data_IF_014974952878
#
_entry.id   IF_014974952878
#
_cell.length_a   1.000
_cell.length_b   1.000
_cell.length_c   1.000
_cell.angle_alpha   90.00
_cell.angle_beta   90.00
_cell.angle_gamma   90.00
#
_symmetry.space_group_name_H-M   'P 1'
#
loop_
_entity.id
_entity.type
_entity.pdbx_description
1 polymer ?
#
# COMPACT_ATOMS: atom_id res chain seq x y z
N UNK A 1 53.53 -17.94 -47.82
CA UNK A 1 53.12 -16.44 -47.64
C UNK A 1 51.47 -16.61 -46.46
N UNK A 2 51.02 -17.08 -46.33
CA UNK A 2 49.43 -16.78 -46.23
C UNK A 2 48.96 -16.92 -44.68
N UNK A 3 49.66 -17.50 -43.88
CA UNK A 3 49.48 -17.98 -42.66
C UNK A 3 49.81 -17.04 -41.75
N UNK A 4 50.75 -15.88 -41.87
CA UNK A 4 51.36 -14.55 -40.98
C UNK A 4 50.35 -13.64 -40.93
N UNK A 5 49.78 -13.05 -42.03
CA UNK A 5 48.80 -12.40 -42.50
C UNK A 5 47.93 -12.95 -42.10
N UNK A 6 46.71 -13.45 -42.35
CA UNK A 6 45.94 -14.10 -41.67
C UNK A 6 45.46 -14.06 -40.20
N UNK A 7 46.81 -14.45 -39.23
CA UNK A 7 47.08 -14.19 -38.16
C UNK A 7 47.14 -12.94 -37.57
N UNK A 8 48.05 -11.81 -38.41
CA UNK A 8 47.78 -10.40 -38.23
C UNK A 8 46.34 -9.85 -38.21
N UNK A 9 45.78 -10.19 -39.24
CA UNK A 9 44.06 -9.98 -39.57
C UNK A 9 43.12 -10.27 -38.41
N UNK A 10 43.23 -11.39 -37.81
CA UNK A 10 42.63 -12.24 -36.74
C UNK A 10 42.78 -11.53 -35.47
N UNK A 11 43.85 -11.20 -35.14
CA UNK A 11 44.28 -10.34 -33.96
C UNK A 11 43.81 -8.85 -33.87
N UNK A 12 43.68 -8.41 -34.92
CA UNK A 12 43.40 -6.86 -35.14
C UNK A 12 42.22 -6.93 -35.01
N UNK A 13 40.69 -7.64 -35.69
CA UNK A 13 39.75 -8.16 -35.42
C UNK A 13 38.88 -8.24 -34.00
N UNK A 14 40.11 -9.04 -33.59
CA UNK A 14 39.31 -9.09 -32.10
C UNK A 14 40.28 -7.76 -30.84
N UNK A 15 41.21 -7.45 -31.30
CA UNK A 15 41.28 -5.86 -30.56
C UNK A 15 40.30 -4.90 -30.94
N UNK A 16 40.00 -5.16 -32.26
CA UNK A 16 38.84 -4.04 -32.45
C UNK A 16 37.82 -4.76 -31.91
N UNK A 17 36.94 -5.95 -31.90
CA UNK A 17 35.87 -6.56 -31.19
C UNK A 17 36.04 -6.32 -29.30
N UNK A 18 36.93 -6.11 -29.01
CA UNK A 18 37.46 -5.96 -27.36
C UNK A 18 37.07 -4.40 -27.15
N UNK A 19 37.43 -3.52 -27.70
CA UNK A 19 37.93 -2.22 -27.66
C UNK A 19 36.23 -1.81 -27.39
N UNK A 20 35.36 -2.16 -28.94
CA UNK A 20 33.87 -2.18 -28.97
C UNK A 20 33.11 -2.92 -27.99
N UNK A 21 33.46 -4.06 -27.08
CA UNK A 21 32.68 -4.47 -26.06
C UNK A 21 32.93 -3.68 -25.23
N UNK A 22 34.31 -2.99 -24.89
CA UNK A 22 34.35 -2.44 -23.65
C UNK A 22 34.02 -1.25 -23.53
N UNK A 23 33.59 -0.35 -24.75
CA UNK A 23 33.07 0.90 -24.81
C UNK A 23 31.12 0.68 -24.57
N UNK A 24 30.99 -0.41 -25.28
CA UNK A 24 29.24 -1.02 -25.23
C UNK A 24 29.08 -1.33 -23.40
N UNK A 25 30.23 -2.02 -22.83
CA UNK A 25 30.15 -2.24 -21.46
C UNK A 25 29.76 -1.32 -20.79
N UNK A 26 31.28 -0.12 -20.45
CA UNK A 26 31.00 1.27 -19.83
C UNK A 26 29.38 2.37 -19.92
N UNK A 27 29.37 2.16 -21.25
CA UNK A 27 27.55 2.92 -21.62
C UNK A 27 26.73 2.28 -20.63
N UNK A 28 26.47 0.86 -20.64
CA UNK A 28 25.35 0.22 -20.02
C UNK A 28 25.82 0.67 -18.28
N UNK A 29 26.80 0.36 -17.94
CA UNK A 29 26.71 0.43 -16.23
C UNK A 29 26.84 2.29 -16.39
N UNK A 30 26.76 3.06 -17.23
CA UNK A 30 26.94 4.32 -17.26
C UNK A 30 25.35 4.78 -17.02
N UNK A 31 24.82 4.00 -17.89
CA UNK A 31 22.64 3.87 -17.98
C UNK A 31 22.58 3.50 -17.00
N UNK A 32 22.89 2.67 -16.22
CA UNK A 32 22.72 1.84 -14.88
C UNK A 32 22.68 2.38 -14.10
N UNK A 33 23.44 3.38 -13.74
CA UNK A 33 24.57 4.39 -12.69
C UNK A 33 23.48 5.49 -12.31
N UNK A 34 23.18 6.24 -13.67
CA UNK A 34 21.99 7.10 -13.83
C UNK A 34 20.87 6.78 -13.39
N UNK A 35 20.38 5.63 -13.40
CA UNK A 35 19.17 4.85 -13.46
C UNK A 35 19.07 4.94 -11.82
N UNK A 36 20.03 4.04 -11.09
CA UNK A 36 20.23 4.25 -9.79
C UNK A 36 19.76 5.42 -8.91
N UNK A 37 20.63 6.59 -9.72
CA UNK A 37 20.68 7.98 -9.20
C UNK A 37 19.61 8.61 -9.12
N UNK A 38 18.57 8.13 -10.28
CA UNK A 38 17.55 9.03 -10.46
C UNK A 38 16.45 8.44 -9.63
N UNK A 39 16.62 6.94 -9.30
CA UNK A 39 15.59 6.10 -8.03
C UNK A 39 15.79 6.73 -6.82
N UNK A 40 17.32 6.77 -6.35
CA UNK A 40 17.28 7.25 -5.31
C UNK A 40 17.15 9.36 -4.68
N UNK A 41 16.77 9.73 -5.98
CA UNK A 41 16.76 10.86 -5.87
C UNK A 41 15.10 10.85 -5.84
N UNK A 42 14.40 9.81 -6.24
CA UNK A 42 12.68 9.81 -6.09
C UNK A 42 12.43 9.84 -5.21
N UNK A 43 13.20 7.92 -4.26
CA UNK A 43 13.17 7.65 -2.65
C UNK A 43 12.90 8.88 -2.20
N UNK A 44 14.58 9.79 -1.81
CA UNK A 44 14.68 10.84 -1.53
C UNK A 44 13.24 12.06 -1.08
N UNK A 45 13.17 12.77 -2.10
CA UNK A 45 11.74 13.17 -2.73
C UNK A 45 10.66 12.77 -2.12
N UNK A 46 10.62 11.56 -2.45
CA UNK A 46 9.06 10.76 -1.58
C UNK A 46 9.22 10.98 0.03
N UNK A 47 10.31 10.87 0.73
CA UNK A 47 10.77 10.93 2.04
C UNK A 47 10.19 11.82 2.60
N UNK A 48 10.80 13.87 2.10
CA UNK A 48 10.97 14.34 2.10
C UNK A 48 9.06 15.05 1.88
N UNK A 49 8.70 14.77 0.64
CA UNK A 49 6.69 14.66 0.68
C UNK A 49 6.65 14.32 2.01
N UNK A 50 6.49 12.93 2.16
CA UNK A 50 6.09 12.63 3.26
C UNK A 50 5.93 12.96 4.55
N UNK A 51 7.53 13.48 4.72
CA UNK A 51 7.75 14.69 6.08
C UNK A 51 7.18 15.54 6.32
N UNK A 52 7.10 16.29 4.90
CA UNK A 52 6.46 17.43 4.86
C UNK A 52 4.64 17.07 5.26
N UNK A 53 4.22 15.93 4.32
CA UNK A 53 2.64 15.76 5.13
C UNK A 53 2.33 15.18 6.21
N UNK A 54 3.24 14.70 7.08
CA UNK A 54 3.32 14.33 8.23
C UNK A 54 3.83 15.20 9.35
N UNK A 55 4.42 16.55 8.84
CA UNK A 55 4.12 18.14 9.69
C UNK A 55 2.67 18.77 9.73
N UNK A 56 1.86 18.13 9.15
CA UNK A 56 0.72 19.40 9.10
C UNK A 56 -0.86 18.54 9.39
N UNK A 57 -0.14 17.42 9.86
CA UNK A 57 -0.85 16.02 10.29
C UNK A 57 -0.84 16.71 12.44
N UNK A 58 -1.64 17.76 12.90
CA UNK A 58 -1.46 17.52 14.24
C UNK A 58 -1.07 16.18 15.05
N UNK A 59 -0.49 16.49 15.68
CA UNK A 59 0.12 14.83 16.19
C UNK A 59 -0.94 14.39 17.38
N UNK A 60 -1.89 13.29 16.36
CA UNK A 60 -2.47 12.68 16.83
C UNK A 60 -1.76 11.81 18.03
N UNK A 61 -1.50 11.78 19.00
CA UNK A 61 -0.47 10.82 19.32
C UNK A 61 -1.34 9.21 19.59
N UNK A 62 0.01 8.51 19.67
CA UNK A 62 -0.78 6.91 19.76
C UNK A 62 -2.32 6.42 19.60
N UNK A 63 -2.36 7.28 21.21
CA UNK A 63 -3.36 6.97 21.99
C UNK A 63 -4.55 7.46 21.45
N UNK A 64 -4.82 8.69 20.41
CA UNK A 64 -5.80 9.22 19.78
C UNK A 64 -6.21 8.80 18.51
N UNK A 65 -5.25 7.70 18.02
CA UNK A 65 -5.10 7.05 17.23
C UNK A 65 -5.97 5.75 17.14
N UNK A 66 -5.53 4.89 18.53
CA UNK A 66 -5.92 4.33 19.06
C UNK A 66 -7.72 4.24 19.66
N UNK A 67 -7.87 5.20 19.77
CA UNK A 67 -9.49 5.86 20.70
C UNK A 67 -10.45 6.32 19.55
N UNK A 68 -9.63 6.90 17.96
CA UNK A 68 -10.21 6.81 16.66
C UNK A 68 -10.77 5.38 16.07
N UNK A 69 -9.52 4.24 16.61
CA UNK A 69 -9.83 2.83 15.33
C UNK A 69 -10.86 2.34 16.32
N UNK A 70 -10.89 2.70 17.88
CA UNK A 70 -11.76 1.82 18.69
C UNK A 70 -13.42 2.25 18.68
N UNK A 71 -13.36 3.71 18.42
CA UNK A 71 -14.38 4.67 18.50
C UNK A 71 -15.42 3.84 17.16
N UNK A 72 -16.39 3.19 17.69
CA UNK A 72 -17.66 2.59 16.93
C UNK A 72 -18.76 3.52 16.88
N UNK A 73 -18.78 3.95 14.92
CA UNK A 73 -19.90 4.74 14.81
C UNK A 73 -21.40 4.70 15.21
N UNK A 74 -21.44 5.22 15.85
CA UNK A 74 -23.19 5.18 16.04
C UNK A 74 -23.12 4.73 17.89
N UNK A 75 -22.23 4.46 19.18
CA UNK A 75 -22.71 4.35 20.09
C UNK A 75 -22.76 5.72 20.73
N UNK A 76 -22.50 6.73 20.30
CA UNK A 76 -22.70 7.79 20.71
C UNK A 76 -24.48 8.42 20.39
N UNK A 77 -24.92 7.55 19.94
CA UNK A 77 -26.71 8.34 20.45
C UNK A 77 -27.36 6.75 21.34
N UNK A 78 -26.73 6.12 21.78
CA UNK A 78 -27.21 5.43 23.20
C UNK A 78 -26.95 6.34 24.27
N UNK A 79 -28.60 6.23 24.65
CA UNK A 79 -28.50 6.62 26.08
C UNK A 79 -28.29 5.24 26.86
N UNK A 80 -27.70 5.02 27.56
CA UNK A 80 -26.68 4.16 28.34
C UNK A 80 -27.93 4.15 29.78
N UNK A 81 -28.50 5.27 30.07
CA UNK A 81 -29.29 4.84 31.34
C UNK A 81 -30.75 4.96 30.97
N UNK A 82 -30.96 4.91 30.03
CA UNK A 82 -32.42 4.71 28.92
C UNK A 82 -32.50 2.96 29.44
N UNK A 83 -33.74 2.69 30.33
CA UNK A 83 -34.10 1.24 30.72
C UNK A 83 -35.14 0.68 29.32
N UNK A 84 -35.03 0.70 28.19
CA UNK A 84 -35.97 0.80 26.87
C UNK A 84 -34.81 0.53 25.91
N UNK A 85 -33.94 -0.58 26.08
CA UNK A 85 -33.44 -1.38 25.15
C UNK A 85 -33.77 -1.39 23.95
N UNK A 86 -35.23 -1.27 23.56
CA UNK A 86 -35.49 -1.73 21.82
C UNK A 86 -35.82 -0.20 21.88
N UNK A 87 -35.96 1.00 22.38
CA UNK A 87 -35.96 2.41 21.52
C UNK A 87 -34.46 2.41 21.09
N UNK A 88 -33.72 2.12 22.02
CA UNK A 88 -32.61 2.73 22.03
C UNK A 88 -31.96 1.94 20.75
N UNK A 89 -32.05 0.62 20.51
CA UNK A 89 -31.93 -0.16 19.88
C UNK A 89 -32.22 -0.01 18.22
N UNK A 90 -33.62 0.65 18.31
CA UNK A 90 -34.71 1.21 16.84
C UNK A 90 -34.23 2.54 16.37
N UNK A 91 -33.52 3.43 17.60
CA UNK A 91 -32.64 4.47 16.49
C UNK A 91 -31.16 4.39 16.69
N UNK A 92 -30.33 3.07 16.86
CA UNK A 92 -28.82 3.42 16.38
C UNK A 92 -29.03 2.80 15.56
N UNK A 93 -28.05 3.53 14.79
CA UNK A 93 -27.90 3.03 13.37
C UNK A 93 -26.83 2.16 13.09
N UNK A 94 -26.56 1.35 14.31
CA UNK A 94 -25.23 0.27 14.68
C UNK A 94 -25.67 -1.01 14.18
N UNK A 95 -24.77 -1.79 13.42
CA UNK A 95 -24.26 -2.77 13.10
C UNK A 95 -24.17 -3.72 14.13
N UNK A 96 -24.33 -4.84 14.75
CA UNK A 96 -24.58 -5.57 15.68
C UNK A 96 -23.22 -5.87 15.35
N UNK A 97 -22.21 -5.65 16.55
CA UNK A 97 -20.87 -6.10 16.64
C UNK A 97 -20.56 -7.28 17.50
N UNK A 98 -19.95 -8.39 16.97
CA UNK A 98 -20.34 -9.65 17.24
C UNK A 98 -18.63 -10.19 17.04
N UNK A 99 -17.94 -10.32 18.27
CA UNK A 99 -16.23 -10.24 18.31
C UNK A 99 -16.12 -11.82 17.89
N UNK A 100 -14.89 -12.13 17.58
CA UNK A 100 -14.18 -13.25 16.46
C UNK A 100 -14.49 -14.58 17.78
N UNK A 101 -14.71 -14.27 18.75
CA UNK A 101 -14.99 -15.42 20.09
C UNK A 101 -16.14 -15.47 19.80
N UNK A 102 -17.25 -14.98 19.58
CA UNK A 102 -19.17 -15.10 19.20
C UNK A 102 -19.17 -15.70 17.59
N UNK A 103 -18.24 -15.40 16.97
CA UNK A 103 -18.94 -15.62 15.48
C UNK A 103 -17.97 -17.12 15.34
N UNK A 104 -19.03 -17.52 14.50
CA UNK A 104 -18.62 -18.77 13.75
C UNK A 104 -17.54 -19.08 13.00
N UNK A 105 -16.35 -20.13 13.49
CA UNK A 105 -15.30 -20.08 13.10
C UNK A 105 -15.44 -20.49 11.20
N UNK A 106 -15.81 -20.85 10.35
CA UNK A 106 -16.28 -20.57 9.25
C UNK A 106 -16.71 -19.30 8.61
N UNK A 107 -17.17 -18.29 9.11
CA UNK A 107 -17.59 -17.07 8.79
C UNK A 107 -15.98 -16.15 8.67
N UNK A 108 -14.89 -16.39 10.02
CA UNK A 108 -13.74 -15.60 9.83
C UNK A 108 -12.77 -16.74 8.84
N UNK A 109 -12.61 -17.75 8.83
CA UNK A 109 -11.72 -18.79 7.86
C UNK A 109 -12.70 -18.05 5.93
N UNK A 110 -13.76 -17.64 5.97
CA UNK A 110 -14.24 -17.33 4.66
C UNK A 110 -13.69 -15.98 4.75
N UNK A 111 -13.92 -15.12 5.40
CA UNK A 111 -13.58 -13.82 5.25
C UNK A 111 -12.26 -13.39 4.86
N UNK A 112 -11.03 -14.27 6.14
CA UNK A 112 -9.32 -13.72 6.02
C UNK A 112 -9.61 -14.83 4.59
N UNK A 113 -9.82 -15.78 3.85
CA UNK A 113 -9.86 -16.53 3.06
C UNK A 113 -9.92 -15.68 1.93
N UNK A 114 -10.78 -15.23 1.51
CA UNK A 114 -11.48 -13.86 0.56
C UNK A 114 -11.11 -12.98 0.31
N UNK A 115 -10.66 -12.09 1.49
CA UNK A 115 -9.61 -10.83 1.53
C UNK A 115 -8.94 -10.79 2.01
N UNK A 116 -8.07 -11.35 2.77
CA UNK A 116 -7.02 -11.10 3.13
C UNK A 116 -6.14 -13.16 3.64
N UNK A 117 -5.91 -13.21 2.78
CA UNK A 117 -5.45 -14.67 3.01
C UNK A 117 -4.15 -15.15 3.77
N UNK A 118 -3.32 -14.14 4.23
CA UNK A 118 -2.12 -14.31 4.95
C UNK A 118 -2.57 -13.81 6.21
N UNK A 119 -3.54 -12.70 6.46
CA UNK A 119 -3.71 -12.23 8.13
C UNK A 119 -3.21 -12.19 8.75
N UNK A 120 -2.89 -13.68 9.48
CA UNK A 120 -2.16 -14.30 10.32
C UNK A 120 -0.96 -14.12 10.50
N UNK A 121 0.08 -13.61 9.27
CA UNK A 121 1.18 -14.10 9.07
C UNK A 121 1.93 -12.51 8.77
N UNK A 122 0.68 -11.38 8.51
CA UNK A 122 1.96 -10.04 8.53
C UNK A 122 1.42 -9.13 9.53
N UNK A 123 2.31 -8.01 10.01
CA UNK A 123 1.56 -7.29 10.73
C UNK A 123 0.74 -6.64 9.93
N UNK A 124 -0.04 -6.18 9.80
CA UNK A 124 -1.17 -5.25 8.89
C UNK A 124 -0.83 -4.84 7.46
N UNK A 125 0.20 -5.08 6.77
CA UNK A 125 0.68 -4.78 5.61
C UNK A 125 1.35 -6.05 5.20
N UNK A 126 0.77 -5.92 3.38
CA UNK A 126 1.13 -7.31 2.68
C UNK A 126 2.32 -6.34 1.52
N UNK A 127 3.63 -6.11 1.87
CA UNK A 127 3.77 -5.48 0.20
C UNK A 127 3.73 -6.11 -1.01
N UNK A 128 4.00 -7.86 -0.42
CA UNK A 128 3.77 -8.88 -1.67
C UNK A 128 2.69 -8.40 -2.26
N UNK A 129 1.77 -8.46 -1.66
CA UNK A 129 0.07 -8.27 -2.39
C UNK A 129 0.16 -6.93 -2.80
N UNK A 130 0.69 -5.71 -2.21
CA UNK A 130 0.27 -4.47 -3.15
C UNK A 130 1.32 -4.55 -4.44
N UNK A 131 2.64 -4.96 -4.40
CA UNK A 131 3.12 -5.00 -5.35
C UNK A 131 2.78 -5.93 -6.87
N UNK A 132 2.29 -6.90 -6.24
CA UNK A 132 1.61 -7.94 -6.85
C UNK A 132 0.25 -7.32 -7.83
N UNK A 133 -0.79 -6.74 -7.37
CA UNK A 133 -1.86 -5.64 -7.59
C UNK A 133 -1.14 -4.96 -8.30
N UNK A 134 -0.43 -3.87 -8.07
CA UNK A 134 0.63 -2.66 -8.77
C UNK A 134 0.73 -3.34 -10.40
N UNK A 135 1.77 -4.43 -10.16
CA UNK A 135 2.04 -5.13 -11.51
C UNK A 135 0.86 -5.45 -12.37
N UNK A 136 -0.34 -6.47 -11.52
CA UNK A 136 -1.31 -6.90 -12.45
C UNK A 136 -2.11 -5.08 -12.91
N UNK A 137 -1.96 -4.46 -12.57
CA UNK A 137 -3.10 -3.33 -12.94
C UNK A 137 -1.89 -2.81 -13.95
N UNK A 138 -1.22 -2.66 -14.09
CA UNK A 138 -0.04 -2.24 -15.51
C UNK A 138 0.03 -2.61 -16.46
N UNK A 139 -0.22 -4.67 -16.43
CA UNK A 139 -0.32 -5.13 -17.50
C UNK A 139 -1.45 -5.18 -17.85
N UNK A 140 -2.16 -5.06 -17.54
CA UNK A 140 -4.37 -5.31 -17.67
C UNK A 140 -4.55 -6.53 -17.91
N UNK A 141 -4.28 -7.12 -16.41
CA UNK A 141 -4.48 -8.67 -16.59
C UNK A 141 -6.13 -8.45 -15.64
N UNK A 142 -6.71 -9.17 -16.18
CA UNK A 142 -8.40 -9.06 -15.92
C UNK A 142 -8.72 -9.95 -14.76
N UNK A 143 -7.59 -10.31 -13.87
CA UNK A 143 -7.27 -10.57 -12.51
C UNK A 143 -7.60 -9.64 -11.55
N UNK A 144 -8.01 -9.10 -11.42
CA UNK A 144 -8.00 -7.96 -9.86
C UNK A 144 -7.87 -9.05 -8.53
N UNK A 145 -6.79 -8.92 -7.95
CA UNK A 145 -6.30 -8.91 -6.70
C UNK A 145 -6.18 -7.92 -5.92
N UNK A 146 -7.05 -8.21 -4.56
CA UNK A 146 -7.34 -7.42 -3.92
C UNK A 146 -5.70 -7.06 -3.35
N UNK A 147 -5.25 -6.19 -3.51
CA UNK A 147 -3.93 -5.58 -2.61
C UNK A 147 -3.80 -5.30 -1.00
N UNK A 148 -5.18 -4.89 -0.74
CA UNK A 148 -5.30 -4.11 0.71
C UNK A 148 -5.69 -4.94 1.28
N UNK A 149 -5.08 -4.73 2.79
CA UNK A 149 -5.36 -6.11 4.00
C UNK A 149 -6.80 -5.45 4.56
N UNK A 150 -7.23 -6.23 5.54
CA UNK A 150 -8.02 -6.07 6.23
C UNK A 150 -7.71 -4.94 7.51
N UNK A 151 -6.65 -4.73 7.98
CA UNK A 151 -5.79 -3.82 8.55
C UNK A 151 -5.95 -2.25 8.27
N UNK A 152 -5.73 -2.28 6.65
CA UNK A 152 -5.43 -0.55 6.02
C UNK A 152 -7.33 -0.52 5.60
N UNK A 153 -8.02 -1.57 5.48
CA UNK A 153 -9.30 -1.31 4.96
C UNK A 153 -10.43 -0.84 6.34
N UNK A 154 -9.67 -1.28 7.66
CA UNK A 154 -10.32 -0.81 8.92
C UNK A 154 -9.76 0.16 9.38
N UNK A 155 -8.63 0.79 8.98
CA UNK A 155 -7.50 2.66 9.37
C UNK A 155 -8.73 3.22 8.44
N UNK A 156 -8.74 2.95 7.48
CA UNK A 156 -9.31 4.16 6.24
C UNK A 156 -10.87 4.24 6.62
N UNK A 157 -11.54 2.94 7.45
CA UNK A 157 -12.83 3.34 7.79
C UNK A 157 -13.33 3.68 8.63
N UNK A 158 -12.19 3.74 10.01
CA UNK A 158 -12.56 4.10 11.04
C UNK A 158 -11.75 5.69 11.26
N UNK A 159 -10.26 6.04 10.55
CA UNK A 159 -9.69 7.08 10.67
C UNK A 159 -10.15 8.34 9.27
N UNK A 160 -9.95 7.71 8.25
CA UNK A 160 -10.37 8.64 6.89
C UNK A 160 -12.00 8.96 6.85
N UNK A 161 -12.73 8.02 7.30
CA UNK A 161 -14.27 8.33 7.35
C UNK A 161 -14.93 9.47 7.78
N UNK A 162 -14.06 9.85 9.27
CA UNK A 162 -14.37 11.15 10.00
C UNK A 162 -13.58 12.50 9.50
N UNK A 163 -13.00 12.43 8.13
CA UNK A 163 -12.50 14.10 8.23
C UNK A 163 -13.10 14.47 6.43
N UNK A 164 -13.96 12.94 5.87
CA UNK A 164 -15.01 13.33 5.14
C UNK A 164 -15.78 14.30 5.01
N UNK A 165 -16.61 14.04 6.08
CA UNK A 165 -17.55 14.68 6.62
C UNK A 165 -17.71 15.81 6.87
N UNK A 166 -16.33 16.63 6.99
CA UNK A 166 -16.05 18.05 7.52
C UNK A 166 -16.15 19.15 6.09
N UNK A 167 -15.59 18.14 4.50
CA UNK A 167 -15.60 18.85 3.58
C UNK A 167 -16.91 18.73 2.86
N UNK A 168 -17.41 18.02 2.70
CA UNK A 168 -18.82 17.60 2.10
C UNK A 168 -19.77 18.88 2.76
N UNK A 169 -20.02 18.86 3.80
CA UNK A 169 -20.99 19.55 4.95
C UNK A 169 -20.51 21.26 4.49
N UNK A 170 -19.54 21.33 3.84
CA UNK A 170 -19.69 22.59 3.75
C UNK A 170 -20.27 23.76 1.87
N UNK A 171 -20.16 22.59 1.26
CA UNK A 171 -20.68 22.86 -0.04
C UNK A 171 -21.89 22.72 -0.23
N UNK A 172 -22.47 21.99 0.32
CA UNK A 172 -24.42 21.97 0.63
C UNK A 172 -24.92 23.08 1.57
N UNK A 173 -24.01 24.42 1.76
CA UNK A 173 -24.73 25.52 2.34
C UNK A 173 -24.46 26.83 1.68
N UNK A 174 -23.70 26.86 0.33
CA UNK A 174 -24.02 27.63 -0.15
C UNK A 174 -24.23 27.86 -1.55
#
# INVERSE_FOLDING_TARGET
>A
MTNQDNNHQLNHRIYQFEKIYKAIKHVIIFIFMIFIAIVAIAVIAMSLYFHHLTKTSDSLSDDALIKKVRQIPGDELLDHNNKNLLYEYNHSQNSLIIGPKTSSPNVIKALTSSEDTLFYKHDGILPKAILRAMIQDIFNTNQSSGGSTITQQLVKNQVLTNEKHIVEKQMNFA
#
